data_IF_506801564840
#
_entry.id   IF_506801564840
#
_cell.length_a   1.000
_cell.length_b   1.000
_cell.length_c   1.000
_cell.angle_alpha   90.00
_cell.angle_beta   90.00
_cell.angle_gamma   90.00
#
_symmetry.space_group_name_H-M   'P 1'
#
loop_
_entity.id
_entity.type
_entity.pdbx_description
1 polymer ?
#
# COMPACT_ATOMS: atom_id res chain seq x y z
N UNK A 1 8.22 20.34 11.56
CA UNK A 1 8.28 18.61 10.77
C UNK A 1 6.88 18.87 9.38
N UNK A 2 7.15 18.87 8.56
CA UNK A 2 6.59 18.59 6.83
C UNK A 2 5.69 18.14 7.34
N UNK A 3 4.34 18.32 6.96
CA UNK A 3 3.13 17.54 7.35
C UNK A 3 3.44 16.76 6.16
N UNK A 4 3.22 15.39 5.86
CA UNK A 4 2.72 14.11 4.53
C UNK A 4 2.34 15.44 3.82
N UNK A 5 2.44 15.78 2.67
CA UNK A 5 1.28 16.04 1.42
C UNK A 5 0.54 14.84 1.30
N UNK A 6 -0.28 14.74 1.36
CA UNK A 6 -1.18 13.59 0.77
C UNK A 6 -1.74 13.88 -0.58
N UNK A 7 -1.72 13.46 -1.67
CA UNK A 7 -2.36 13.60 -2.59
C UNK A 7 -4.24 13.85 -2.92
N UNK A 8 -4.39 13.13 -2.26
CA UNK A 8 -5.77 12.87 -2.35
C UNK A 8 -6.56 12.20 -0.70
N UNK A 9 -7.59 12.39 0.06
CA UNK A 9 -8.35 11.98 0.99
C UNK A 9 -7.75 10.18 1.36
N UNK A 10 -8.11 9.68 2.14
CA UNK A 10 -7.50 8.43 2.44
C UNK A 10 -6.72 7.73 1.70
N UNK A 11 -5.80 8.07 0.99
CA UNK A 11 -3.94 7.89 0.72
C UNK A 11 -3.44 6.95 1.24
N UNK A 12 -3.49 6.81 3.19
CA UNK A 12 -2.93 6.71 3.79
C UNK A 12 -3.43 5.13 4.21
N UNK A 13 -4.52 4.33 3.68
CA UNK A 13 -4.85 2.96 3.89
C UNK A 13 -4.62 1.82 2.29
N UNK A 14 -3.58 3.34 1.32
CA UNK A 14 -3.33 2.54 -0.04
C UNK A 14 -2.17 2.03 0.19
N UNK A 15 -1.84 1.10 -1.25
CA UNK A 15 -0.17 0.75 -0.91
C UNK A 15 0.63 2.12 -1.34
N UNK A 16 0.31 2.69 -1.76
CA UNK A 16 0.96 4.07 -2.45
C UNK A 16 1.64 4.52 -1.27
N UNK A 17 0.71 4.84 -0.01
CA UNK A 17 1.52 5.58 0.62
C UNK A 17 2.51 4.72 1.20
N UNK A 18 1.92 3.09 1.92
CA UNK A 18 3.29 2.15 2.59
C UNK A 18 4.15 2.21 1.44
N UNK A 19 4.48 2.07 0.62
CA UNK A 19 5.81 2.21 -0.08
C UNK A 19 6.46 3.79 -0.24
N UNK A 20 5.51 4.27 0.11
CA UNK A 20 6.46 5.80 -0.01
C UNK A 20 7.02 6.25 1.85
N UNK A 21 6.21 5.72 2.91
CA UNK A 21 6.76 5.92 3.96
C UNK A 21 7.68 4.45 4.27
N UNK A 22 7.89 3.60 3.29
CA UNK A 22 9.25 2.38 3.36
C UNK A 22 8.44 1.30 4.39
N UNK A 23 7.03 1.11 4.08
CA UNK A 23 6.48 -0.35 4.51
C UNK A 23 7.05 -1.69 4.48
N UNK A 24 7.80 -1.62 3.67
CA UNK A 24 8.69 -2.85 3.56
C UNK A 24 10.61 -2.77 3.89
N UNK A 25 10.71 -1.73 4.49
CA UNK A 25 11.97 -1.31 5.05
C UNK A 25 12.47 -2.89 5.87
N UNK A 26 13.78 -2.90 5.52
CA UNK A 26 14.25 -4.31 6.89
C UNK A 26 14.45 -3.56 8.18
N UNK A 27 14.40 -2.26 8.33
CA UNK A 27 14.33 -1.59 9.39
C UNK A 27 13.36 -1.56 10.74
N UNK A 28 12.21 -1.86 9.86
CA UNK A 28 10.95 -2.02 10.63
C UNK A 28 10.42 -3.90 10.98
N UNK A 29 11.37 -4.74 10.44
CA UNK A 29 11.44 -6.06 11.06
C UNK A 29 12.19 -6.23 12.15
N UNK A 30 13.09 -5.37 12.51
CA UNK A 30 13.65 -5.14 13.73
C UNK A 30 12.64 -5.24 14.97
N UNK A 31 11.41 -4.39 15.03
CA UNK A 31 10.46 -4.17 15.49
C UNK A 31 9.56 -5.13 16.04
N UNK A 32 9.97 -5.70 16.06
CA UNK A 32 9.24 -7.38 15.89
C UNK A 32 7.76 -7.43 15.35
N UNK A 33 7.62 -6.60 14.76
CA UNK A 33 6.36 -6.31 13.39
C UNK A 33 6.61 -6.86 12.29
N UNK A 34 5.49 -8.25 11.57
CA UNK A 34 5.81 -8.79 10.13
C UNK A 34 5.48 -8.16 9.34
N UNK A 35 5.79 -6.92 8.63
CA UNK A 35 5.03 -6.58 7.94
C UNK A 35 4.80 -6.76 6.34
N UNK A 36 6.45 -7.50 5.96
CA UNK A 36 6.20 -8.54 4.87
C UNK A 36 4.92 -9.35 4.84
N UNK A 37 4.64 -10.25 5.91
CA UNK A 37 3.50 -10.70 6.01
C UNK A 37 1.96 -10.11 5.57
N UNK A 38 2.17 -9.29 6.20
CA UNK A 38 0.97 -8.02 6.16
C UNK A 38 0.75 -7.47 4.91
N UNK A 39 2.47 -6.96 4.14
CA UNK A 39 1.87 -6.51 2.80
C UNK A 39 2.16 -8.12 1.96
N UNK A 40 2.45 -8.90 2.11
CA UNK A 40 1.72 -9.79 1.29
C UNK A 40 0.55 -10.51 0.98
N UNK A 41 -0.31 -9.83 2.27
CA UNK A 41 -1.73 -10.09 2.14
C UNK A 41 -2.61 -9.89 1.44
N UNK A 42 -2.03 -8.00 1.43
CA UNK A 42 -2.85 -7.25 0.98
C UNK A 42 -2.66 -7.21 -0.81
N UNK A 43 -1.45 -7.83 -1.38
CA UNK A 43 -1.66 -7.89 -2.85
C UNK A 43 -1.48 -9.32 -3.24
N UNK A 44 -1.46 -10.44 -2.74
CA UNK A 44 -1.67 -11.55 -3.19
C UNK A 44 -3.26 -11.73 -3.44
N UNK A 45 -3.19 -13.02 -4.09
CA UNK A 45 -4.48 -12.70 -4.99
C UNK A 45 -5.20 -11.17 -5.35
N UNK A 46 -4.46 -10.70 -5.85
CA UNK A 46 -4.94 -9.85 -6.38
C UNK A 46 -5.75 -9.39 -7.71
N UNK A 47 -7.11 -9.03 -6.98
CA UNK A 47 -8.17 -9.25 -7.97
C UNK A 47 -8.58 -7.50 -8.63
N UNK A 48 -7.78 -6.54 -8.65
CA UNK A 48 -7.77 -5.16 -8.53
C UNK A 48 -6.66 -4.80 -9.14
N UNK A 49 -6.50 -3.82 -9.61
CA UNK A 49 -4.88 -3.03 -10.05
C UNK A 49 -5.28 -1.71 -9.97
N UNK A 50 -4.92 -0.46 -9.89
CA UNK A 50 -4.85 1.14 -9.69
C UNK A 50 -4.32 1.39 -11.26
N UNK A 51 -5.42 1.98 -12.08
CA UNK A 51 -5.19 2.73 -13.38
C UNK A 51 -4.00 3.96 -13.13
N UNK A 52 -3.59 4.50 -12.35
CA UNK A 52 -2.45 5.30 -11.81
C UNK A 52 -1.44 4.88 -11.76
N UNK A 53 -1.02 4.06 -11.16
CA UNK A 53 0.19 4.12 -10.47
C UNK A 53 0.57 2.26 -10.73
N UNK A 54 -0.23 1.60 -11.04
CA UNK A 54 -0.01 0.27 -11.50
C UNK A 54 -0.10 -0.87 -11.02
N UNK A 55 -0.17 -0.55 -9.63
CA UNK A 55 -0.30 -1.77 -8.34
C UNK A 55 -1.51 -2.03 -8.00
N UNK A 56 -1.26 -3.46 -7.69
CA UNK A 56 -2.41 -4.64 -7.81
C UNK A 56 -2.45 -4.91 -6.15
N UNK A 57 -3.86 -5.34 -6.09
CA UNK A 57 -4.44 -4.95 -4.90
C UNK A 57 -5.30 -6.46 -4.86
N UNK A 58 -5.28 -7.07 -3.34
CA UNK A 58 -6.76 -8.17 -3.48
C UNK A 58 -8.28 -6.83 -2.98
N UNK A 59 -8.30 -5.75 -2.73
CA UNK A 59 -9.57 -5.18 -2.22
C UNK A 59 -8.85 -3.96 -3.20
N UNK A 60 -9.82 -3.27 -3.74
CA UNK A 60 -10.36 -1.53 -4.36
C UNK A 60 -9.58 -0.97 -3.44
N UNK A 61 -10.18 -0.86 -2.26
CA UNK A 61 -9.63 -0.14 -0.84
C UNK A 61 -8.62 0.25 -0.71
N UNK A 62 -7.88 -0.68 -1.29
CA UNK A 62 -6.07 -0.08 -1.21
C UNK A 62 -5.53 0.58 -2.40
N UNK A 63 -6.26 0.87 -3.05
CA UNK A 63 -5.66 1.11 -4.48
C UNK A 63 -6.65 2.61 -5.05
N UNK A 64 -5.44 3.39 -5.39
CA UNK A 64 -6.20 4.80 -5.81
C UNK A 64 -7.18 4.90 -7.05
N UNK A 65 -6.82 4.39 -7.75
CA UNK A 65 -7.92 4.41 -8.54
C UNK A 65 -8.05 2.75 -9.32
N UNK A 66 -8.84 1.88 -8.53
CA UNK A 66 -9.28 0.67 -8.84
C UNK A 66 -9.34 0.25 -10.09
N UNK A 67 -9.39 -0.75 -10.83
CA UNK A 67 -9.85 -1.34 -11.65
C UNK A 67 -10.11 -3.20 -11.45
N UNK A 68 -10.87 -3.89 -11.61
CA UNK A 68 -10.82 -5.29 -12.18
C UNK A 68 -9.73 -5.79 -12.81
N UNK A 69 -8.78 -6.68 -12.43
CA UNK A 69 -8.32 -7.61 -13.43
C UNK A 69 -8.79 -8.75 -14.20
#
# INVERSE_FOLDING_TARGET
MAEPRMPHPGHDVHLCFLENIGYLQPNLMEMGINTKEEYKNLVRDAKFFCKKCGRAARNDKNLCEPEKL
#
